data_IF_715971898422
#
_entry.id   IF_715971898422
#
_cell.length_a   1.000
_cell.length_b   1.000
_cell.length_c   1.000
_cell.angle_alpha   90.00
_cell.angle_beta   90.00
_cell.angle_gamma   90.00
#
_symmetry.space_group_name_H-M   'P 1'
#
loop_
_entity.id
_entity.type
_entity.pdbx_description
1 polymer ?
#
# COMPACT_ATOMS: atom_id res chain seq x y z
N UNK A 1 14.63 -40.48 16.13
CA UNK A 1 13.34 -40.03 16.22
C UNK A 1 12.20 -39.31 14.94
N UNK A 2 12.76 -38.84 14.36
CA UNK A 2 12.48 -38.18 12.92
C UNK A 2 12.04 -39.68 12.18
N UNK A 3 12.85 -40.77 11.95
CA UNK A 3 12.74 -41.75 10.83
C UNK A 3 11.69 -42.83 11.15
N UNK A 4 11.12 -42.61 12.91
CA UNK A 4 9.92 -43.40 13.23
C UNK A 4 8.54 -42.78 12.95
N UNK A 5 8.92 -41.03 13.10
CA UNK A 5 7.36 -40.27 13.00
C UNK A 5 7.33 -40.71 11.42
N UNK A 6 8.35 -40.55 9.73
CA UNK A 6 7.94 -40.91 8.95
C UNK A 6 7.42 -42.35 8.50
N UNK A 7 7.66 -43.03 9.24
CA UNK A 7 6.59 -44.50 8.87
C UNK A 7 5.55 -44.12 9.22
N UNK A 8 5.19 -43.62 11.04
CA UNK A 8 3.34 -43.86 11.15
C UNK A 8 2.26 -42.94 9.93
N UNK A 9 3.62 -41.65 9.48
CA UNK A 9 2.42 -40.99 8.57
C UNK A 9 2.35 -41.84 7.40
N UNK A 10 3.17 -42.58 6.94
CA UNK A 10 2.58 -43.49 6.00
C UNK A 10 1.60 -44.91 6.11
N UNK A 11 1.30 -44.73 6.81
CA UNK A 11 0.25 -46.15 7.64
C UNK A 11 -1.18 -45.43 8.07
N UNK A 12 -1.06 -43.76 8.26
CA UNK A 12 -2.80 -43.26 8.23
C UNK A 12 -3.56 -44.23 7.16
N UNK A 13 -4.12 -45.05 7.65
CA UNK A 13 -5.24 -45.85 7.16
C UNK A 13 -6.34 -44.64 6.85
N UNK A 14 -7.17 -44.62 5.75
CA UNK A 14 -8.15 -43.88 5.81
C UNK A 14 -7.89 -42.61 4.51
N UNK A 15 -6.76 -42.21 4.70
CA UNK A 15 -6.33 -41.07 2.86
C UNK A 15 -6.53 -41.75 1.98
N UNK A 16 -7.31 -41.32 1.10
CA UNK A 16 -7.28 -41.81 -0.24
C UNK A 16 -5.95 -41.91 -1.23
N UNK A 17 -5.73 -42.85 -1.76
CA UNK A 17 -4.19 -42.44 -2.90
C UNK A 17 -4.72 -41.52 -3.12
N UNK A 18 -3.41 -41.28 -3.59
CA UNK A 18 -2.89 -39.61 -4.16
C UNK A 18 -3.72 -39.52 -5.61
N UNK A 19 -3.75 -40.57 -6.33
CA UNK A 19 -4.27 -40.76 -7.51
C UNK A 19 -5.80 -39.75 -7.52
N UNK A 20 -6.57 -40.48 -6.63
CA UNK A 20 -7.85 -40.21 -6.16
C UNK A 20 -8.19 -38.41 -5.79
N UNK A 21 -6.95 -37.96 -4.97
CA UNK A 21 -7.21 -36.75 -4.90
C UNK A 21 -7.06 -36.27 -6.00
N UNK A 22 -6.49 -36.12 -6.90
CA UNK A 22 -5.99 -35.45 -8.09
C UNK A 22 -7.22 -35.60 -9.18
N UNK A 23 -7.46 -36.45 -9.00
CA UNK A 23 -8.75 -36.89 -10.16
C UNK A 23 -10.33 -36.42 -9.69
N UNK A 24 -10.17 -35.58 -8.17
CA UNK A 24 -11.62 -35.26 -8.19
C UNK A 24 -11.82 -33.90 -8.32
N UNK A 25 -12.39 -33.67 -9.26
CA UNK A 25 -13.18 -32.49 -10.13
C UNK A 25 -14.68 -31.91 -8.81
N UNK A 26 -13.71 -31.03 -8.02
CA UNK A 26 -14.97 -30.13 -7.10
C UNK A 26 -15.75 -29.15 -8.04
N UNK A 27 -16.87 -29.54 -8.41
CA UNK A 27 -17.41 -28.46 -8.97
C UNK A 27 -18.23 -27.71 -8.26
N UNK A 28 -17.59 -26.30 -7.91
CA UNK A 28 -18.35 -25.24 -7.11
C UNK A 28 -19.69 -24.98 -7.69
N UNK A 29 -20.40 -24.28 -7.19
CA UNK A 29 -22.02 -23.81 -7.47
C UNK A 29 -22.10 -22.81 -7.80
N UNK A 30 -22.11 -22.59 -9.52
CA UNK A 30 -22.43 -21.00 -9.79
C UNK A 30 -23.10 -20.02 -8.90
N UNK A 31 -21.98 -19.31 -8.03
CA UNK A 31 -22.23 -18.09 -7.58
C UNK A 31 -23.42 -17.28 -8.18
N UNK A 32 -25.17 -16.27 -7.81
CA UNK A 32 -25.68 -16.14 -8.56
C UNK A 32 -25.40 -14.67 -8.59
N UNK A 33 -24.89 -14.42 -7.00
CA UNK A 33 -24.10 -13.06 -7.02
C UNK A 33 -22.91 -12.73 -6.04
N UNK A 34 -22.42 -11.89 -6.15
CA UNK A 34 -20.86 -11.13 -5.27
C UNK A 34 -21.27 -10.35 -4.70
N UNK A 35 -20.73 -10.13 -3.47
CA UNK A 35 -20.93 -8.99 -2.72
C UNK A 35 -19.44 -8.44 -2.19
N UNK A 36 -18.80 -7.93 -2.60
CA UNK A 36 -17.70 -7.51 -1.96
C UNK A 36 -18.29 -6.95 -0.39
N UNK A 37 -17.35 -7.35 0.85
CA UNK A 37 -17.68 -6.77 1.96
C UNK A 37 -16.13 -5.79 2.69
N UNK A 38 -15.53 -5.85 1.37
CA UNK A 38 -14.13 -4.50 1.62
C UNK A 38 -13.89 -3.80 0.69
N UNK A 39 -13.29 -2.28 0.73
CA UNK A 39 -12.94 -1.63 -0.70
C UNK A 39 -11.94 -2.19 -1.30
N UNK A 40 -11.90 -2.44 -2.77
CA UNK A 40 -10.77 -2.79 -3.19
C UNK A 40 -9.38 -1.95 -2.73
N UNK A 41 -7.92 -1.94 -3.21
CA UNK A 41 -6.88 -1.37 -2.75
C UNK A 41 -5.67 -1.17 -4.03
N UNK A 42 -5.52 0.00 -3.81
CA UNK A 42 -4.18 0.06 -4.99
C UNK A 42 -3.07 0.10 -4.13
N UNK A 43 -1.55 -0.49 -4.61
CA UNK A 43 -0.84 0.23 -3.01
C UNK A 43 -0.27 1.08 -4.09
N UNK A 44 0.00 2.09 -3.39
CA UNK A 44 0.97 3.19 -4.01
C UNK A 44 2.82 2.96 -3.53
N UNK A 45 3.65 2.63 -4.15
CA UNK A 45 4.59 1.81 -4.18
C UNK A 45 5.33 2.47 -4.71
N UNK A 46 4.99 3.07 -6.01
CA UNK A 46 6.39 4.12 -6.84
C UNK A 46 5.97 5.43 -6.63
N UNK A 47 6.73 6.24 -6.60
CA UNK A 47 5.86 7.76 -6.46
C UNK A 47 7.60 8.57 -7.25
N UNK A 48 7.08 10.21 -8.19
CA UNK A 48 7.80 10.69 -8.16
C UNK A 48 7.98 11.80 -6.79
N UNK A 49 9.47 12.61 -6.77
CA UNK A 49 9.56 12.45 -5.63
C UNK A 49 10.15 14.24 -5.09
N UNK A 50 10.07 14.86 -4.00
CA UNK A 50 11.08 16.19 -4.27
C UNK A 50 11.41 16.13 -2.93
N UNK A 51 13.05 16.98 -2.52
CA UNK A 51 13.31 17.28 -1.01
C UNK A 51 13.10 18.47 -0.81
N UNK A 52 12.58 19.20 0.04
CA UNK A 52 12.57 20.55 0.12
C UNK A 52 12.17 21.65 -0.68
N UNK A 53 11.31 21.25 -1.51
CA UNK A 53 11.19 22.34 -2.35
C UNK A 53 12.53 21.92 -3.72
N UNK A 54 12.94 21.11 -3.84
CA UNK A 54 13.86 21.10 -4.88
C UNK A 54 13.15 20.51 -5.98
N UNK A 55 13.80 20.12 -7.02
CA UNK A 55 13.95 19.53 -8.63
C UNK A 55 12.76 17.87 -7.80
N UNK A 56 11.67 17.82 -8.71
CA UNK A 56 11.10 16.50 -8.84
C UNK A 56 11.77 15.54 -9.81
N UNK A 57 12.15 14.92 -8.48
CA UNK A 57 12.72 13.30 -9.41
C UNK A 57 12.25 12.49 -9.45
N UNK A 58 12.74 11.14 -10.59
CA UNK A 58 12.07 10.53 -11.40
C UNK A 58 11.50 9.71 -10.22
N UNK A 59 10.48 8.17 -10.88
CA UNK A 59 9.67 7.45 -9.66
C UNK A 59 11.02 6.50 -8.73
N UNK A 60 10.36 6.36 -7.66
CA UNK A 60 11.27 5.39 -7.28
C UNK A 60 10.71 4.53 -6.25
N UNK A 61 10.69 3.44 -5.63
CA UNK A 61 9.94 2.37 -4.66
C UNK A 61 10.15 2.64 -3.31
N UNK A 62 8.91 3.38 -2.75
CA UNK A 62 8.62 3.94 -1.62
C UNK A 62 9.91 3.64 -0.41
N UNK A 63 10.12 2.30 -0.33
CA UNK A 63 10.80 1.90 0.82
C UNK A 63 12.49 2.13 0.71
N UNK A 64 12.85 2.17 -0.86
CA UNK A 64 14.02 2.32 -1.54
C UNK A 64 14.12 3.94 -1.15
N UNK A 65 13.38 4.72 -1.48
CA UNK A 65 13.54 6.17 -1.45
C UNK A 65 13.70 6.46 0.15
N UNK A 66 12.95 5.97 0.98
CA UNK A 66 13.14 6.70 2.15
C UNK A 66 14.76 6.52 2.55
N UNK A 67 15.29 5.37 2.43
CA UNK A 67 16.91 4.98 2.72
C UNK A 67 18.20 6.19 2.33
N UNK A 68 17.42 6.31 0.73
CA UNK A 68 18.34 7.37 -0.25
C UNK A 68 17.58 8.47 0.50
N UNK A 69 16.64 9.39 0.54
CA UNK A 69 16.39 10.25 1.43
C UNK A 69 16.97 10.73 2.92
N UNK A 70 17.23 9.32 3.49
CA UNK A 70 17.89 9.13 5.23
C UNK A 70 19.70 9.79 4.59
N UNK A 71 20.02 8.91 3.56
CA UNK A 71 21.67 8.44 3.36
C UNK A 71 21.93 10.36 2.85
N UNK A 72 21.21 10.65 2.06
CA UNK A 72 20.68 12.37 1.57
C UNK A 72 21.06 13.38 2.82
N UNK A 73 20.03 13.12 3.90
CA UNK A 73 20.21 13.80 5.04
C UNK A 73 21.40 13.67 6.15
N UNK A 74 21.98 12.51 5.88
CA UNK A 74 22.80 11.52 6.91
C UNK A 74 22.21 11.36 8.04
N UNK A 75 20.61 10.98 8.09
CA UNK A 75 20.19 10.02 8.75
C UNK A 75 20.70 9.38 8.90
N UNK A 76 20.36 8.12 9.96
CA UNK A 76 20.34 6.42 10.05
C UNK A 76 19.58 6.09 8.68
N UNK A 77 20.22 5.08 8.35
CA UNK A 77 19.25 4.14 7.21
C UNK A 77 18.78 3.15 8.20
N UNK A 78 17.83 2.48 7.37
CA UNK A 78 16.80 1.59 8.38
C UNK A 78 17.39 0.33 7.65
N UNK A 79 17.82 -0.59 8.40
CA UNK A 79 19.08 -1.82 8.57
C UNK A 79 18.04 -3.11 8.89
N UNK A 80 17.41 -3.94 7.67
CA UNK A 80 15.89 -4.57 7.76
C UNK A 80 14.61 -3.96 8.53
N UNK A 81 13.89 -4.94 9.01
CA UNK A 81 12.37 -4.65 9.39
C UNK A 81 11.94 -4.33 10.95
N UNK A 82 13.11 -4.09 11.23
CA UNK A 82 13.04 -3.82 12.89
C UNK A 82 13.54 -2.63 13.25
N UNK A 83 14.55 -1.64 12.60
CA UNK A 83 15.20 -0.77 12.88
C UNK A 83 14.60 0.27 12.78
N UNK A 84 14.08 0.67 14.25
CA UNK A 84 13.45 1.89 13.83
C UNK A 84 14.05 3.28 15.02
N UNK A 85 14.51 4.19 14.38
CA UNK A 85 15.46 5.20 15.40
C UNK A 85 14.96 5.86 16.13
N UNK A 86 14.56 5.26 17.61
CA UNK A 86 13.41 6.26 18.40
C UNK A 86 14.08 6.30 19.23
N UNK A 87 15.50 5.79 19.36
CA UNK A 87 16.17 6.44 20.82
C UNK A 87 17.00 7.31 20.43
N UNK A 88 17.10 7.88 18.49
CA UNK A 88 18.28 9.02 18.18
C UNK A 88 17.37 10.73 18.65
N UNK A 89 18.27 11.29 18.64
CA UNK A 89 18.00 12.48 18.91
C UNK A 89 17.44 13.31 17.49
N UNK A 90 16.20 13.96 17.68
CA UNK A 90 15.30 14.55 16.79
C UNK A 90 16.06 15.64 15.90
N UNK A 91 16.62 15.25 14.60
CA UNK A 91 16.82 16.15 13.51
C UNK A 91 16.32 17.58 13.31
N UNK A 92 16.90 18.07 11.87
CA UNK A 92 15.78 19.17 11.10
C UNK A 92 14.89 18.60 10.74
N UNK A 93 13.30 19.03 10.82
CA UNK A 93 12.45 18.62 10.25
C UNK A 93 12.38 18.93 8.46
N UNK A 94 11.80 17.62 7.72
CA UNK A 94 12.60 18.32 5.98
C UNK A 94 10.82 17.97 5.35
N UNK A 95 10.83 18.28 4.12
CA UNK A 95 9.68 18.57 3.27
C UNK A 95 9.66 17.22 2.10
N UNK A 96 8.73 16.28 2.46
CA UNK A 96 9.37 14.95 1.22
C UNK A 96 7.72 15.41 0.73
N UNK A 97 7.76 15.50 -0.43
CA UNK A 97 6.76 15.55 -1.79
C UNK A 97 6.79 14.20 -2.32
N UNK A 98 5.66 13.95 -2.49
CA UNK A 98 5.61 12.55 -2.87
C UNK A 98 4.55 12.48 -4.20
N UNK A 99 4.29 12.02 -4.96
CA UNK A 99 3.42 12.42 -6.37
C UNK A 99 3.42 11.14 -7.30
N UNK A 100 2.40 10.38 -7.22
CA UNK A 100 1.36 9.39 -7.22
C UNK A 100 0.35 9.81 -8.72
N UNK A 101 0.89 9.13 -9.94
CA UNK A 101 -0.36 8.65 -11.01
C UNK A 101 -1.32 7.57 -11.03
N UNK A 102 -2.67 7.80 -11.06
CA UNK A 102 -3.47 6.90 -11.51
C UNK A 102 -4.39 6.93 -12.43
N UNK A 103 -4.15 6.19 -13.53
CA UNK A 103 -5.34 6.29 -14.47
C UNK A 103 -6.85 6.20 -13.52
N UNK A 104 -7.83 6.58 -14.08
CA UNK A 104 -9.21 6.07 -13.89
C UNK A 104 -9.95 5.98 -14.97
N UNK A 105 -11.00 4.93 -15.31
CA UNK A 105 -12.22 4.75 -16.78
C UNK A 105 -13.39 5.34 -15.86
N UNK A 106 -13.29 5.54 -14.55
CA UNK A 106 -14.98 6.20 -14.02
C UNK A 106 -14.71 7.75 -13.26
N UNK A 107 -15.59 7.91 -12.73
CA UNK A 107 -15.53 8.52 -11.35
C UNK A 107 -16.03 8.15 -10.43
N UNK A 108 -15.43 8.25 -9.05
CA UNK A 108 -15.22 7.39 -7.95
C UNK A 108 -14.90 7.93 -6.95
N UNK A 109 -15.51 7.37 -5.45
CA UNK A 109 -15.33 8.04 -4.12
C UNK A 109 -14.18 6.84 -3.73
N UNK A 110 -13.47 7.47 -3.42
CA UNK A 110 -11.54 6.76 -2.80
C UNK A 110 -11.83 7.73 -1.05
N UNK A 111 -10.33 6.74 -0.76
CA UNK A 111 -10.01 6.81 0.31
C UNK A 111 -8.69 6.74 0.35
N UNK A 112 -7.69 7.52 1.07
CA UNK A 112 -6.46 7.38 1.24
C UNK A 112 -6.36 6.75 2.29
N UNK A 113 -5.48 5.47 2.50
CA UNK A 113 -4.88 4.88 4.22
C UNK A 113 -3.23 5.39 3.78
N UNK A 114 -3.27 5.58 5.30
CA UNK A 114 -1.66 5.88 5.31
C UNK A 114 -1.27 5.94 6.88
N UNK A 115 -0.01 5.58 7.36
CA UNK A 115 0.30 6.02 8.71
C UNK A 115 0.35 7.55 8.65
N UNK A 116 0.65 7.83 10.08
CA UNK A 116 0.86 9.18 10.35
C UNK A 116 -0.18 10.36 9.65
N UNK A 117 -0.75 10.76 9.82
CA UNK A 117 -2.27 11.40 8.98
C UNK A 117 -1.59 12.87 9.89
N UNK A 118 -1.51 12.75 10.71
CA UNK A 118 -0.90 14.48 11.02
C UNK A 118 0.32 14.97 10.21
N UNK A 119 1.39 14.07 10.30
CA UNK A 119 2.04 14.70 9.57
C UNK A 119 2.15 15.12 7.84
N UNK A 120 0.84 14.60 7.36
CA UNK A 120 0.92 14.67 5.87
C UNK A 120 0.09 15.65 5.52
N UNK A 121 -0.08 16.29 4.57
CA UNK A 121 -1.08 17.06 3.84
C UNK A 121 -1.21 16.44 2.46
N UNK A 122 -2.15 16.03 2.03
CA UNK A 122 -2.76 15.48 0.79
C UNK A 122 -3.88 16.31 -0.45
N UNK A 123 -3.09 15.90 -1.78
CA UNK A 123 -3.93 16.68 -2.29
C UNK A 123 -4.01 15.58 -3.99
N UNK A 124 -5.74 15.23 -3.86
CA UNK A 124 -6.28 15.08 -5.54
C UNK A 124 -6.50 15.72 -6.31
N UNK A 125 -5.86 15.94 -7.78
CA UNK A 125 -5.74 16.70 -8.74
C UNK A 125 -5.93 18.51 -8.53
N UNK A 126 -4.94 18.70 -7.71
CA UNK A 126 -4.54 19.73 -6.79
C UNK A 126 -5.98 20.48 -5.77
N UNK A 127 -6.58 19.48 -5.44
CA UNK A 127 -7.67 19.68 -4.54
C UNK A 127 -7.48 19.24 -3.39
N UNK A 128 -6.99 19.75 -1.95
CA UNK A 128 -6.45 19.36 -0.95
C UNK A 128 -7.52 18.58 -0.29
N UNK A 129 -7.25 17.40 0.38
CA UNK A 129 -8.27 16.72 1.18
C UNK A 129 -8.21 17.34 2.40
N UNK A 130 -9.49 17.03 3.30
CA UNK A 130 -9.90 16.94 4.89
C UNK A 130 -8.79 15.47 5.41
N UNK A 131 -8.14 16.03 6.34
CA UNK A 131 -7.36 15.07 7.27
C UNK A 131 -8.18 14.60 8.48
N UNK A 132 -9.81 14.64 8.53
CA UNK A 132 -10.61 14.13 8.96
C UNK A 132 -10.33 12.46 8.95
N UNK A 133 -9.82 11.91 10.17
CA UNK A 133 -10.08 9.82 10.33
C UNK A 133 -11.07 9.25 10.07
N UNK A 134 -11.42 8.96 9.15
CA UNK A 134 -12.91 8.15 8.82
C UNK A 134 -12.71 6.78 9.36
N UNK A 135 -11.46 6.07 9.56
CA UNK A 135 -11.70 5.17 10.31
C UNK A 135 -10.10 4.12 9.60
N UNK A 136 -9.93 2.72 9.78
CA UNK A 136 -8.60 2.42 9.56
C UNK A 136 -8.49 1.35 7.99
N UNK A 137 -7.15 0.93 7.61
CA UNK A 137 -7.18 -0.10 7.00
C UNK A 137 -6.07 -1.48 7.46
N UNK A 138 -6.95 -2.46 7.88
CA UNK A 138 -6.14 -3.80 7.84
C UNK A 138 -5.33 -3.25 9.57
N UNK A 139 -4.73 -2.00 9.85
CA UNK A 139 -4.32 -1.89 11.15
C UNK A 139 -4.33 -0.34 11.46
N UNK A 140 -5.00 -0.82 12.67
CA UNK A 140 -5.60 0.93 13.37
C UNK A 140 -4.43 1.84 13.03
N UNK A 141 -2.64 1.33 12.94
CA UNK A 141 -1.93 2.45 12.62
C UNK A 141 -2.00 3.28 11.08
N UNK A 142 -3.21 2.63 10.34
CA UNK A 142 -3.01 2.81 9.29
C UNK A 142 -4.62 3.53 8.83
N UNK A 143 -4.38 4.78 8.93
CA UNK A 143 -5.50 5.52 9.38
C UNK A 143 -6.31 5.86 7.45
N UNK A 144 -7.57 6.50 7.44
CA UNK A 144 -8.09 6.37 6.25
C UNK A 144 -9.12 7.53 6.31
N UNK A 145 -8.28 8.82 5.27
CA UNK A 145 -9.10 9.54 4.97
C UNK A 145 -10.00 9.62 3.65
N UNK A 146 -11.04 10.90 3.60
CA UNK A 146 -11.60 10.28 2.35
C UNK A 146 -10.61 11.36 1.51
N UNK A 147 -10.47 10.97 0.57
CA UNK A 147 -10.49 12.12 -1.03
C UNK A 147 -11.46 12.70 -1.68
N UNK A 148 -11.18 13.57 -2.45
CA UNK A 148 -11.80 14.16 -3.60
C UNK A 148 -12.07 12.88 -4.21
N UNK A 149 -13.04 12.84 -5.34
CA UNK A 149 -13.50 12.38 -6.29
C UNK A 149 -12.42 11.33 -7.39
N UNK A 150 -11.82 10.80 -7.21
CA UNK A 150 -11.19 10.30 -8.49
C UNK A 150 -11.54 10.36 -9.78
N UNK A 151 -11.74 10.95 -10.28
CA UNK A 151 -11.68 11.75 -11.94
C UNK A 151 -11.61 10.93 -13.20
N UNK A 152 -12.78 10.40 -14.18
CA UNK A 152 -12.11 9.69 -15.28
C UNK A 152 -11.10 10.57 -15.81
N UNK A 153 -9.99 9.97 -16.45
CA UNK A 153 -8.63 9.50 -16.91
C UNK A 153 -7.68 9.96 -16.08
N UNK A 154 -6.72 10.82 -16.36
CA UNK A 154 -5.35 10.66 -15.51
C UNK A 154 -5.42 11.62 -14.20
N UNK A 155 -5.03 10.71 -13.18
CA UNK A 155 -5.23 11.88 -11.75
C UNK A 155 -3.82 11.55 -11.37
N UNK A 156 -3.77 12.89 -10.01
CA UNK A 156 -2.24 13.01 -9.74
C UNK A 156 -2.49 12.94 -7.98
N UNK A 157 -2.19 12.38 -7.18
CA UNK A 157 -2.45 12.26 -5.81
C UNK A 157 -0.96 12.88 -5.76
N UNK A 158 -0.70 14.28 -4.93
CA UNK A 158 0.41 14.77 -3.93
C UNK A 158 0.39 14.02 -2.76
N UNK A 159 1.15 13.85 -2.03
CA UNK A 159 1.24 13.72 -0.70
C UNK A 159 2.74 14.32 -0.10
N UNK A 160 2.33 15.56 0.47
CA UNK A 160 3.51 16.05 1.40
C UNK A 160 3.63 15.68 3.17
N UNK A 161 4.85 15.19 2.95
CA UNK A 161 5.52 14.58 3.87
C UNK A 161 6.51 15.85 4.86
N UNK A 162 5.71 15.65 6.76
CA UNK A 162 6.73 16.34 7.41
C UNK A 162 7.95 15.55 7.67
N UNK A 163 9.02 15.15 7.25
CA UNK A 163 10.02 14.30 7.12
C UNK A 163 11.42 14.45 7.98
N UNK A 164 11.82 14.09 9.37
CA UNK A 164 12.39 13.80 9.82
C UNK A 164 13.07 12.16 11.02
N UNK A 165 14.35 12.29 11.08
CA UNK A 165 15.11 10.62 11.56
C UNK A 165 14.09 9.72 12.13
N UNK A 166 13.32 10.33 12.71
CA UNK A 166 12.03 9.36 13.25
C UNK A 166 11.02 8.69 12.37
N UNK A 167 10.67 9.56 11.78
CA UNK A 167 9.34 9.18 10.73
C UNK A 167 10.24 8.59 9.12
N UNK A 168 9.46 6.81 8.72
CA UNK A 168 9.72 6.69 8.10
C UNK A 168 8.93 7.16 6.63
N UNK A 169 9.26 7.08 5.30
CA UNK A 169 8.15 6.60 4.29
C UNK A 169 7.74 5.14 4.73
N UNK A 170 6.28 5.30 4.39
CA UNK A 170 5.47 3.86 3.94
C UNK A 170 4.91 3.81 2.91
N UNK A 171 4.36 2.47 2.76
CA UNK A 171 3.73 2.45 1.45
C UNK A 171 1.91 2.94 2.54
N UNK A 172 1.42 3.70 1.25
CA UNK A 172 -0.10 4.55 1.42
C UNK A 172 -0.95 3.08 0.33
N UNK A 173 -2.18 3.44 0.85
CA UNK A 173 -2.87 2.64 -0.23
C UNK A 173 -4.35 3.33 -0.33
N UNK A 174 -4.75 3.35 -1.98
CA UNK A 174 -6.29 3.68 -2.32
C UNK A 174 -6.79 3.10 -2.33
N UNK A 175 -8.26 3.28 -1.69
CA UNK A 175 -9.15 2.93 -1.07
C UNK A 175 -10.57 3.14 -1.92
N UNK A 176 -11.52 2.46 -2.39
CA UNK A 176 -12.71 2.30 -2.39
C UNK A 176 -13.55 1.21 -3.86
N UNK A 177 -14.55 1.28 -4.30
CA UNK A 177 -15.59 0.21 -4.46
C UNK A 177 -15.01 0.36 -6.12
N UNK A 178 -13.85 -0.35 -6.39
CA UNK A 178 -13.65 -0.26 -8.06
C UNK A 178 -12.63 -1.54 -8.39
N UNK A 179 -12.84 -2.13 -9.64
CA UNK A 179 -11.69 -2.67 -10.04
C UNK A 179 -10.23 -2.05 -10.14
N UNK A 180 -8.99 -3.19 -10.53
CA UNK A 180 -7.85 -2.51 -11.04
C UNK A 180 -7.44 -3.34 -11.99
N UNK A 181 -6.57 -2.68 -12.83
CA UNK A 181 -5.91 -3.43 -13.65
C UNK A 181 -4.58 -2.22 -13.79
N UNK A 182 -3.26 -3.17 -14.17
CA UNK A 182 -1.86 -2.44 -13.66
C UNK A 182 -1.21 -2.64 -15.44
N UNK A 183 -1.27 -1.81 -15.65
CA UNK A 183 -0.26 -1.12 -17.06
C UNK A 183 1.34 -1.03 -16.63
N UNK A 184 2.16 -2.07 -16.62
CA UNK A 184 3.70 -1.86 -15.66
C UNK A 184 3.37 -1.85 -14.40
N UNK A 185 3.98 -0.37 -13.97
CA UNK A 185 3.68 -0.18 -12.83
C UNK A 185 2.85 0.97 -12.47
N UNK A 186 1.80 1.25 -13.41
CA UNK A 186 0.53 2.46 -13.07
C UNK A 186 -0.73 1.57 -13.31
N UNK A 187 -1.59 1.63 -11.95
CA UNK A 187 -2.72 1.07 -11.88
C UNK A 187 -3.68 2.12 -12.67
N UNK A 188 -4.86 1.02 -13.15
CA UNK A 188 -6.04 1.71 -13.90
C UNK A 188 -7.02 1.45 -12.82
N UNK A 189 -8.15 2.12 -12.62
CA UNK A 189 -9.02 2.02 -11.77
C UNK A 189 -10.04 1.78 -12.91
N UNK A 190 -10.98 0.80 -12.41
CA UNK A 190 -12.32 0.29 -13.24
C UNK A 190 -13.66 -0.05 -12.51
N UNK A 191 -14.84 -0.06 -12.95
CA UNK A 191 -15.64 -0.40 -12.89
C UNK A 191 -15.76 -1.37 -11.31
N UNK A 192 -16.32 -1.39 -10.46
CA UNK A 192 -16.46 -2.76 -9.76
C UNK A 192 -17.44 -3.87 -10.52
#
# INVERSE_FOLDING_TARGET
ELESMGKDFDHASGLPEEREIWNTVFRLPKAESFRRMEPNAVLLDYAAWSLDGGRVEEKEEILRLDNRIRSQLGFVEREGRMNQPYHMAEKEEHRVDLYYQVASCIRTEVWLALEDVESCRVWLNGKEADRTVTGFYVDPAIQMIRLPYLEEGENELHVEVSYHQKRNLENMFLLGNFNVRLEGIKPVVEAA
#
